data_IF_280937818918
#
_entry.id   IF_280937818918
#
_cell.length_a   1.000
_cell.length_b   1.000
_cell.length_c   1.000
_cell.angle_alpha   90.00
_cell.angle_beta   90.00
_cell.angle_gamma   90.00
#
_symmetry.space_group_name_H-M   'P 1'
#
loop_
_entity.id
_entity.type
_entity.pdbx_description
1 polymer ?
#
# COMPACT_ATOMS: atom_id res chain seq x y z
N UNK A 1 -28.28 -14.02 2.65
CA UNK A 1 -26.89 -12.91 2.59
C UNK A 1 -26.03 -13.81 1.12
N UNK A 2 -25.91 -13.57 0.42
CA UNK A 2 -25.25 -13.87 -0.79
C UNK A 2 -23.40 -14.19 -0.26
N UNK A 3 -22.48 -15.01 -1.33
CA UNK A 3 -21.49 -15.15 -0.21
C UNK A 3 -20.37 -13.60 -0.76
N UNK A 4 -20.56 -12.92 -2.07
CA UNK A 4 -20.32 -11.69 -1.85
C UNK A 4 -20.88 -10.22 -0.83
N UNK A 5 -22.11 -10.76 -0.83
CA UNK A 5 -22.91 -9.72 0.23
C UNK A 5 -21.57 -9.44 1.70
N UNK A 6 -21.78 -11.04 2.32
CA UNK A 6 -21.21 -11.64 3.51
C UNK A 6 -19.29 -10.68 3.26
N UNK A 7 -18.42 -10.90 1.77
CA UNK A 7 -17.63 -10.50 1.97
C UNK A 7 -17.30 -8.98 1.57
N UNK A 8 -18.27 -8.52 1.25
CA UNK A 8 -18.27 -7.01 0.51
C UNK A 8 -18.69 -6.04 2.08
N UNK A 9 -19.26 -7.11 3.50
CA UNK A 9 -19.48 -6.62 4.67
C UNK A 9 -18.31 -6.83 5.40
N UNK A 10 -17.77 -7.98 5.45
CA UNK A 10 -16.43 -8.17 5.52
C UNK A 10 -15.16 -6.95 5.49
N UNK A 11 -15.20 -6.80 4.24
CA UNK A 11 -13.79 -5.72 3.93
C UNK A 11 -14.64 -4.44 4.05
N UNK A 12 -15.51 -4.29 4.25
CA UNK A 12 -15.48 -2.63 4.86
C UNK A 12 -15.69 -2.50 6.02
N UNK A 13 -15.59 -3.49 7.25
CA UNK A 13 -15.42 -3.62 8.64
C UNK A 13 -13.97 -3.96 8.59
N UNK A 14 -13.42 -4.16 7.94
CA UNK A 14 -11.75 -4.33 7.94
C UNK A 14 -11.18 -2.79 7.46
N UNK A 15 -11.99 -2.22 6.70
CA UNK A 15 -11.34 -0.55 6.01
C UNK A 15 -11.50 0.13 7.56
N UNK A 16 -12.76 0.25 7.96
CA UNK A 16 -13.49 0.86 8.86
C UNK A 16 -12.67 0.84 10.39
N UNK A 17 -11.75 -0.38 10.29
CA UNK A 17 -11.16 -0.69 11.59
C UNK A 17 -11.82 -1.34 12.66
N UNK A 18 -13.25 -2.36 12.44
CA UNK A 18 -14.36 -2.55 13.31
C UNK A 18 -13.49 -4.53 13.72
N UNK A 19 -12.50 -4.99 12.56
CA UNK A 19 -12.27 -6.51 12.57
C UNK A 19 -11.71 -6.43 14.21
N UNK A 20 -11.34 -7.25 14.59
CA UNK A 20 -10.89 -7.97 16.05
C UNK A 20 -8.88 -8.37 15.62
N UNK A 21 -8.21 -8.13 16.47
CA UNK A 21 -6.83 -8.37 16.11
C UNK A 21 -6.10 -9.89 15.39
N UNK A 22 -5.57 -9.65 14.62
CA UNK A 22 -5.07 -10.62 14.07
C UNK A 22 -6.35 -11.34 12.75
N UNK A 23 -7.28 -10.85 12.63
CA UNK A 23 -8.33 -11.43 11.66
C UNK A 23 -7.24 -11.77 10.34
N UNK A 24 -7.90 -13.24 9.48
CA UNK A 24 -7.52 -13.31 7.79
C UNK A 24 -8.55 -12.99 7.21
N UNK A 25 -8.75 -13.12 6.21
CA UNK A 25 -10.01 -13.40 4.99
C UNK A 25 -10.37 -14.44 5.48
N UNK A 26 -11.67 -14.56 5.51
CA UNK A 26 -12.61 -15.78 5.38
C UNK A 26 -12.43 -16.23 4.23
N UNK A 27 -12.21 -17.71 4.17
CA UNK A 27 -11.98 -18.81 2.85
C UNK A 27 -13.29 -18.60 1.85
N UNK A 28 -14.13 -18.62 2.42
CA UNK A 28 -15.40 -18.09 1.39
C UNK A 28 -15.15 -16.95 0.65
N UNK A 29 -14.42 -16.08 0.83
CA UNK A 29 -13.96 -14.78 0.69
C UNK A 29 -12.41 -14.26 -0.45
N UNK A 30 -11.91 -15.40 -0.45
CA UNK A 30 -10.62 -15.42 -0.90
C UNK A 30 -10.86 -15.11 -2.88
N UNK A 31 -11.82 -15.30 -3.58
CA UNK A 31 -12.30 -15.22 -4.82
C UNK A 31 -12.58 -13.67 -4.65
N UNK A 32 -13.54 -13.35 -4.35
CA UNK A 32 -14.52 -12.18 -4.19
C UNK A 32 -13.24 -11.29 -4.15
N UNK A 33 -12.09 -10.90 -2.72
CA UNK A 33 -11.04 -10.66 -2.37
C UNK A 33 -9.54 -10.40 -3.58
N UNK A 34 -9.65 -11.15 -3.80
CA UNK A 34 -9.13 -11.77 -5.18
C UNK A 34 -9.32 -11.22 -6.33
N UNK A 35 -10.58 -11.12 -6.62
CA UNK A 35 -11.27 -10.15 -7.79
C UNK A 35 -10.96 -8.54 -7.67
N UNK A 36 -11.32 -8.27 -6.20
CA UNK A 36 -11.25 -6.79 -5.83
C UNK A 36 -9.62 -6.43 -5.81
N UNK A 37 -8.70 -7.47 -5.85
CA UNK A 37 -7.31 -6.41 -5.43
C UNK A 37 -7.21 -6.55 -7.20
N UNK A 38 -7.30 -7.07 -8.03
CA UNK A 38 -6.43 -7.63 -9.29
C UNK A 38 -7.64 -7.10 -9.94
N UNK A 39 -9.31 -7.10 -9.49
CA UNK A 39 -9.17 -6.45 -11.02
C UNK A 39 -9.81 -5.07 -11.37
N UNK A 40 -9.52 -4.57 -11.18
CA UNK A 40 -9.88 -2.93 -11.27
C UNK A 40 -10.48 -2.13 -10.10
N UNK A 41 -11.53 -2.44 -8.87
CA UNK A 41 -12.15 -1.68 -7.79
C UNK A 41 -10.92 -1.61 -6.92
N UNK A 42 -9.68 -2.26 -6.37
CA UNK A 42 -9.07 -2.05 -5.96
C UNK A 42 -8.39 -0.55 -6.42
N UNK A 43 -8.00 -0.24 -7.33
CA UNK A 43 -7.00 0.45 -8.31
C UNK A 43 -8.26 1.46 -8.31
N UNK A 44 -9.47 1.62 -8.58
CA UNK A 44 -10.37 3.00 -8.43
C UNK A 44 -10.47 3.50 -7.03
N UNK A 45 -10.40 2.55 -6.06
CA UNK A 45 -10.46 3.20 -4.38
C UNK A 45 -8.95 3.64 -4.46
N UNK A 46 -8.11 3.54 -4.65
CA UNK A 46 -6.77 4.34 -4.53
C UNK A 46 -6.72 5.20 -4.99
N UNK A 47 -7.17 5.27 -6.15
CA UNK A 47 -7.23 6.23 -7.30
C UNK A 47 -8.09 7.63 -6.50
N UNK A 48 -9.05 7.16 -6.46
CA UNK A 48 -10.29 7.89 -5.55
C UNK A 48 -9.74 8.64 -4.34
N UNK A 49 -8.64 8.37 -3.76
CA UNK A 49 -7.87 8.41 -2.23
C UNK A 49 -7.28 9.33 -2.33
N UNK A 50 -6.20 9.33 -3.37
CA UNK A 50 -4.88 9.92 -4.04
C UNK A 50 -5.56 10.76 -4.70
N UNK A 51 -6.59 11.32 -4.93
CA UNK A 51 -7.34 12.34 -6.16
C UNK A 51 -7.69 13.58 -4.38
N UNK A 52 -8.33 12.87 -3.94
CA UNK A 52 -8.59 13.98 -2.80
C UNK A 52 -7.09 14.62 -2.12
N UNK A 53 -6.05 13.89 -1.45
CA UNK A 53 -4.94 13.84 -1.32
C UNK A 53 -4.42 14.89 -2.05
N UNK A 54 -4.42 14.90 -3.67
CA UNK A 54 -4.04 16.05 -4.12
C UNK A 54 -4.65 16.97 -3.97
N UNK A 55 -6.29 17.72 -4.13
CA UNK A 55 -7.06 18.38 -3.65
C UNK A 55 -6.76 18.90 -2.54
N UNK A 56 -6.80 18.22 -1.52
CA UNK A 56 -5.98 18.77 -0.05
C UNK A 56 -4.50 19.29 -0.53
N UNK A 57 -3.67 18.28 -1.24
CA UNK A 57 -2.17 19.60 -1.07
C UNK A 57 -1.99 20.49 -1.98
N UNK A 58 -3.22 20.93 -2.68
CA UNK A 58 -3.35 22.07 -3.63
C UNK A 58 -3.86 23.29 -2.97
N UNK A 59 -4.10 23.21 -1.53
CA UNK A 59 -4.80 24.15 -0.89
C UNK A 59 -3.20 25.26 0.03
N UNK A 60 -2.19 24.27 -0.47
CA UNK A 60 -0.68 25.15 0.35
C UNK A 60 0.40 25.09 -0.60
N UNK A 61 -0.09 26.13 -1.37
CA UNK A 61 0.90 25.88 -2.97
C UNK A 61 2.12 27.20 -2.81
N UNK A 62 2.00 27.69 -1.47
CA UNK A 62 3.70 28.53 -1.17
C UNK A 62 4.43 27.77 -0.17
N UNK A 63 3.76 27.25 0.90
CA UNK A 63 4.13 26.06 2.11
C UNK A 63 3.63 25.53 2.21
N UNK A 64 4.03 24.29 1.38
CA UNK A 64 3.60 22.95 1.66
C UNK A 64 3.65 22.40 2.52
N UNK A 65 4.94 21.88 3.38
CA UNK A 65 5.36 21.41 4.62
C UNK A 65 6.12 20.49 3.78
N UNK A 66 5.40 19.34 5.09
CA UNK A 66 6.29 17.38 4.51
C UNK A 66 4.63 16.60 4.50
N UNK A 67 4.93 15.88 3.63
CA UNK A 67 4.41 15.15 3.70
C UNK A 67 4.79 13.59 3.73
N UNK A 68 3.76 12.74 4.71
CA UNK A 68 4.18 11.32 4.99
C UNK A 68 3.92 10.17 4.64
N UNK A 69 4.43 9.37 3.92
CA UNK A 69 4.02 8.29 2.95
C UNK A 69 4.64 6.77 3.93
N UNK A 70 3.34 5.83 4.28
CA UNK A 70 3.91 4.62 4.83
C UNK A 70 4.26 3.59 3.10
N UNK A 71 5.27 2.73 3.39
CA UNK A 71 5.51 2.00 1.99
C UNK A 71 4.61 0.80 1.53
N UNK A 72 4.56 -0.05 2.73
CA UNK A 72 3.79 -1.20 2.34
C UNK A 72 2.10 -0.84 2.11
N UNK A 73 2.10 -1.41 0.85
CA UNK A 73 0.47 -1.23 0.48
C UNK A 73 0.04 0.47 0.09
N UNK A 74 0.94 1.05 0.25
CA UNK A 74 0.75 2.90 0.17
C UNK A 74 1.70 3.00 -0.95
N UNK A 75 2.79 2.78 -0.96
CA UNK A 75 3.50 2.92 -2.45
C UNK A 75 3.53 1.67 -3.17
N UNK A 76 4.34 0.41 -2.19
CA UNK A 76 4.99 -0.62 -2.70
C UNK A 76 3.85 -1.68 -2.84
N UNK A 77 2.84 -1.77 -3.80
CA UNK A 77 2.00 -3.25 -3.91
C UNK A 77 3.00 -4.60 -3.44
N UNK A 78 2.46 -5.28 -2.20
CA UNK A 78 2.55 -6.87 -1.86
C UNK A 78 1.03 -7.73 -2.29
N UNK A 79 0.55 -7.20 -3.15
CA UNK A 79 -0.56 -8.48 -3.52
C UNK A 79 -0.12 -9.29 -4.15
N UNK A 80 1.03 -9.21 -4.77
CA UNK A 80 1.62 -10.31 -5.27
C UNK A 80 2.08 -11.02 -4.71
N UNK A 81 2.62 -10.77 -3.37
CA UNK A 81 2.86 -11.86 -1.99
C UNK A 81 1.67 -12.29 -1.64
N UNK A 82 0.86 -11.63 -1.37
CA UNK A 82 -0.63 -12.24 -0.43
C UNK A 82 -1.41 -13.15 -1.55
N UNK A 83 -1.23 -12.84 -3.31
CA UNK A 83 -1.87 -13.69 -4.23
C UNK A 83 -1.25 -15.44 -3.84
N UNK A 84 -0.24 -15.37 -3.47
CA UNK A 84 0.80 -16.57 -3.05
C UNK A 84 -0.01 -17.22 -2.15
N UNK A 85 -0.32 -16.17 -0.99
CA UNK A 85 -0.98 -16.41 0.50
C UNK A 85 -2.32 -16.54 0.25
N UNK A 86 -3.39 -17.04 -0.40
CA UNK A 86 -4.94 -16.94 -0.65
C UNK A 86 -5.42 -15.29 -0.40
N UNK A 87 -4.64 -14.57 -0.80
CA UNK A 87 -5.01 -12.94 -0.56
C UNK A 87 -5.62 -12.34 0.72
N UNK A 88 -4.18 -13.40 1.56
CA UNK A 88 -4.34 -13.20 3.43
C UNK A 88 -5.44 -13.73 3.90
N UNK A 89 -6.14 -15.05 3.44
CA UNK A 89 -6.88 -16.19 4.15
C UNK A 89 -5.69 -16.98 5.27
N UNK A 90 -4.34 -17.05 4.29
CA UNK A 90 -3.24 -17.66 5.27
C UNK A 90 -2.71 -16.75 5.83
N UNK A 91 -2.50 -17.21 7.19
CA UNK A 91 -2.02 -16.17 7.86
C UNK A 91 -0.33 -15.62 7.82
N UNK A 92 0.15 -14.38 7.85
CA UNK A 92 1.42 -14.23 7.58
C UNK A 92 2.57 -14.50 8.28
N UNK A 93 3.41 -15.22 7.32
CA UNK A 93 4.80 -15.96 7.84
C UNK A 93 5.76 -14.60 7.92
N UNK A 94 6.09 -14.22 9.04
CA UNK A 94 7.03 -13.23 8.44
C UNK A 94 8.45 -13.21 8.10
N UNK A 95 9.12 -14.38 8.24
CA UNK A 95 10.07 -14.86 7.64
C UNK A 95 9.73 -14.80 6.02
N UNK A 96 9.09 -15.67 5.80
CA UNK A 96 8.71 -15.59 4.52
C UNK A 96 8.48 -14.23 3.51
N UNK A 97 8.23 -13.48 4.31
CA UNK A 97 7.93 -11.86 4.13
C UNK A 97 8.62 -11.48 3.83
N UNK A 98 9.47 -11.59 4.92
CA UNK A 98 11.39 -10.88 5.04
C UNK A 98 11.83 -11.45 4.05
N UNK A 99 11.82 -12.41 3.93
CA UNK A 99 12.64 -13.27 2.20
C UNK A 99 12.00 -12.65 0.86
N UNK A 100 10.83 -12.57 0.79
CA UNK A 100 9.94 -11.48 -0.09
C UNK A 100 10.56 -10.72 -0.33
N UNK A 101 10.52 -9.62 0.25
CA UNK A 101 11.05 -8.32 0.71
C UNK A 101 12.67 -8.09 -0.16
N UNK A 102 13.34 -8.93 0.60
CA UNK A 102 14.88 -8.79 0.29
C UNK A 102 14.88 -8.73 -1.43
N UNK A 103 14.17 -9.33 -2.12
CA UNK A 103 13.64 -9.68 -3.81
C UNK A 103 13.49 -8.31 -4.51
N UNK A 104 13.05 -7.46 -3.85
CA UNK A 104 13.19 -6.06 -4.14
C UNK A 104 12.09 -5.66 -5.26
N UNK A 105 10.74 -6.79 -5.34
CA UNK A 105 10.07 -7.01 -6.84
C UNK A 105 9.25 -6.65 -6.35
N UNK A 106 8.55 -5.78 -5.54
CA UNK A 106 7.20 -5.15 -5.07
C UNK A 106 6.92 -4.25 -6.04
N UNK A 107 6.04 -4.32 -6.99
CA UNK A 107 5.56 -3.10 -7.82
C UNK A 107 4.68 -1.98 -7.05
N UNK A 108 5.24 -0.20 -8.06
CA UNK A 108 4.65 0.44 -7.96
C UNK A 108 2.76 0.19 -7.56
N UNK A 109 2.17 1.06 -6.74
CA UNK A 109 0.72 1.76 -6.47
C UNK A 109 0.39 2.69 -7.30
N UNK A 110 0.34 2.69 -8.59
CA UNK A 110 0.06 3.53 -9.80
C UNK A 110 -0.36 5.51 -9.41
N UNK A 111 -1.83 4.79 -9.07
CA UNK A 111 -1.66 6.05 -8.30
C UNK A 111 -1.34 6.98 -7.56
N UNK A 112 -0.51 5.86 -6.45
CA UNK A 112 0.16 6.71 -5.38
C UNK A 112 1.69 7.00 -6.08
N UNK A 113 2.03 6.61 -6.91
CA UNK A 113 3.25 6.92 -7.84
C UNK A 113 2.51 8.32 -7.66
N UNK A 114 1.79 8.62 -9.33
CA UNK A 114 1.18 9.78 -9.57
C UNK A 114 1.31 10.97 -8.85
N UNK A 115 0.62 10.76 -7.49
CA UNK A 115 0.24 11.56 -6.58
C UNK A 115 1.71 11.78 -5.95
N UNK A 116 2.73 11.28 -5.74
CA UNK A 116 4.01 11.26 -5.26
C UNK A 116 4.94 12.34 -6.01
N UNK A 117 4.59 12.24 -7.41
CA UNK A 117 5.02 13.05 -8.27
C UNK A 117 4.49 14.38 -8.06
N UNK A 118 3.24 14.27 -8.25
CA UNK A 118 2.91 16.20 -8.07
C UNK A 118 3.23 16.89 -6.90
N UNK A 119 3.20 16.07 -5.45
CA UNK A 119 3.91 16.34 -4.90
C UNK A 119 5.04 17.11 -4.83
N UNK A 120 6.14 16.46 -5.38
CA UNK A 120 7.47 16.62 -5.72
C UNK A 120 7.39 17.43 -6.64
N UNK A 121 6.55 17.69 -7.79
CA UNK A 121 6.99 19.00 -8.53
C UNK A 121 6.22 20.03 -7.91
N UNK A 122 4.84 20.32 -7.03
CA UNK A 122 4.42 20.92 -5.89
C UNK A 122 5.86 21.91 -4.84
N UNK A 123 6.84 21.06 -4.53
CA UNK A 123 8.00 21.19 -3.69
C UNK A 123 7.40 21.11 -2.30
N UNK A 124 6.27 19.80 -2.00
CA UNK A 124 6.42 19.03 -0.95
C UNK A 124 7.63 18.22 -0.54
N UNK A 125 8.41 18.37 0.84
CA UNK A 125 9.52 17.39 1.08
C UNK A 125 7.82 16.38 1.35
N UNK A 126 8.88 15.15 1.22
CA UNK A 126 8.71 13.59 1.37
C UNK A 126 9.14 12.76 2.60
N UNK A 127 8.44 12.32 3.44
CA UNK A 127 9.43 11.21 4.28
C UNK A 127 8.73 10.23 4.24
N UNK A 128 10.05 9.17 4.21
CA UNK A 128 9.16 7.42 4.15
C UNK A 128 9.25 7.04 5.26
N UNK A 129 7.97 6.76 5.41
CA UNK A 129 8.26 5.47 6.98
C UNK A 129 7.87 3.61 6.37
N UNK A 130 8.20 2.87 7.21
CA UNK A 130 7.83 1.43 6.85
C UNK A 130 8.30 1.17 8.46
N UNK A 131 7.44 -0.11 8.26
CA UNK A 131 7.81 -1.19 9.72
C UNK A 131 8.56 -2.09 9.43
N UNK A 132 9.45 -2.02 8.18
CA UNK A 132 10.33 -3.15 7.52
C UNK A 132 11.48 -2.82 8.30
N UNK A 133 12.16 -3.64 8.44
CA UNK A 133 13.49 -4.04 9.89
C UNK A 133 14.75 -2.97 9.08
N UNK A 134 15.18 -2.15 9.39
CA UNK A 134 16.36 -1.27 8.78
C UNK A 134 17.40 -2.30 8.39
N UNK A 135 17.90 -3.65 8.47
CA UNK A 135 18.60 -4.38 7.44
C UNK A 135 17.97 -4.69 6.41
N UNK A 136 16.63 -4.57 5.89
CA UNK A 136 16.21 -4.49 4.97
C UNK A 136 16.06 -2.94 3.79
N UNK A 137 16.74 -2.13 4.77
CA UNK A 137 17.08 -0.65 3.67
C UNK A 137 17.63 -0.72 1.98
N UNK A 138 18.58 -1.26 2.29
CA UNK A 138 19.44 -1.59 0.95
C UNK A 138 18.25 -2.23 -0.29
N UNK A 139 17.64 -3.21 0.21
CA UNK A 139 16.49 -3.78 -0.81
C UNK A 139 15.13 -2.96 -0.66
N UNK A 140 14.75 -2.20 0.04
CA UNK A 140 14.05 -1.22 0.34
C UNK A 140 14.03 -0.19 -1.06
N UNK A 141 15.04 0.28 -0.52
CA UNK A 141 15.40 1.71 -1.25
C UNK A 141 16.17 1.84 -2.50
N UNK A 142 16.75 0.44 -3.19
CA UNK A 142 16.38 -0.43 -4.49
C UNK A 142 15.29 -0.50 -5.23
N UNK A 143 14.22 -0.92 -4.48
CA UNK A 143 12.66 -1.52 -4.96
C UNK A 143 12.20 0.07 -5.05
N UNK A 144 12.38 0.65 -4.31
CA UNK A 144 11.58 2.23 -4.14
C UNK A 144 11.88 2.99 -5.92
N UNK A 145 13.56 2.87 -6.23
CA UNK A 145 13.88 3.86 -7.21
C UNK A 145 13.63 2.91 -8.48
N UNK A 146 13.63 1.15 -7.88
CA UNK A 146 12.98 0.37 -9.58
C UNK A 146 11.64 1.02 -9.69
N UNK A 147 10.62 0.73 -8.69
CA UNK A 147 8.98 0.88 -8.70
C UNK A 147 9.44 2.76 -8.99
N UNK A 148 10.03 3.23 -9.58
CA UNK A 148 9.67 4.79 -10.21
C UNK A 148 10.03 6.18 -9.28
N UNK A 149 10.07 5.76 -7.63
CA UNK A 149 10.08 7.06 -6.70
C UNK A 149 11.77 6.83 -6.70
N UNK A 150 11.78 8.52 -6.34
CA UNK A 150 12.94 8.99 -5.98
C UNK A 150 12.94 10.57 -5.25
N UNK A 151 14.14 10.95 -4.67
CA UNK A 151 13.78 12.67 -4.10
C UNK A 151 13.23 12.45 -2.95
N UNK A 152 12.93 11.49 -2.10
CA UNK A 152 12.38 11.41 -0.38
C UNK A 152 13.39 11.78 -0.18
N UNK A 153 12.94 12.92 0.98
CA UNK A 153 14.04 13.79 1.87
C UNK A 153 14.54 12.27 3.26
N UNK A 154 13.81 11.36 3.48
CA UNK A 154 14.44 10.50 4.34
C UNK A 154 13.25 9.25 4.72
N UNK A 155 14.05 8.30 4.32
CA UNK A 155 13.32 6.83 4.81
C UNK A 155 13.55 6.58 6.14
N UNK A 156 12.68 6.44 7.03
CA UNK A 156 12.50 6.04 8.38
C UNK A 156 12.06 4.55 8.27
N UNK A 157 13.31 3.27 8.91
CA UNK A 157 12.71 1.99 8.79
C UNK A 157 12.68 1.62 10.65
N UNK A 158 11.87 0.59 11.40
CA UNK A 158 12.12 0.05 12.47
C UNK A 158 13.39 -0.59 12.59
#
# INVERSE_FOLDING_TARGET
MTVDQFCGIFQRNAEAANLAKGWTVPKDCIDYIGDYMTKGLYGGDVWGATLQSTKFARLFPTNPGTWIFQVDQTLLSNVPYYATRQFGALPRNSTDFDLWVQQGKAVAIKSSLDFYNELLCANWRIVLISDRSEKQREATERNLRAAGYSGWTKLILD
#
